data_IF_523652488706
#
_entry.id   IF_523652488706
#
_cell.length_a   1.000
_cell.length_b   1.000
_cell.length_c   1.000
_cell.angle_alpha   90.00
_cell.angle_beta   90.00
_cell.angle_gamma   90.00
#
_symmetry.space_group_name_H-M   'P 1'
#
loop_
_entity.id
_entity.type
_entity.pdbx_description
1 polymer ?
#
# COMPACT_ATOMS: atom_id res chain seq x y z
N UNK A 1 5.27 4.31 -38.12
CA UNK A 1 4.27 5.22 -37.49
C UNK A 1 4.60 4.36 -36.27
N UNK A 2 5.22 4.01 -35.56
CA UNK A 2 5.00 3.83 -34.09
C UNK A 2 6.45 4.33 -33.49
N UNK A 3 7.27 5.20 -33.98
CA UNK A 3 8.36 5.40 -33.53
C UNK A 3 8.07 6.95 -33.27
N UNK A 4 7.20 7.54 -34.04
CA UNK A 4 6.60 9.07 -33.88
C UNK A 4 5.91 9.01 -32.91
N UNK A 5 5.00 8.74 -32.22
CA UNK A 5 4.20 8.73 -31.32
C UNK A 5 5.08 8.47 -29.82
N UNK A 6 6.34 7.27 -30.00
CA UNK A 6 7.08 7.01 -28.83
C UNK A 6 8.08 8.24 -28.30
N UNK A 7 8.36 8.66 -29.61
CA UNK A 7 9.34 10.21 -29.15
C UNK A 7 8.36 11.45 -28.87
N UNK A 8 7.11 11.45 -29.31
CA UNK A 8 6.21 12.92 -28.99
C UNK A 8 5.84 12.50 -27.04
N UNK A 9 5.60 11.32 -26.93
CA UNK A 9 5.32 10.83 -25.71
C UNK A 9 6.55 10.83 -24.57
N UNK A 10 7.79 10.79 -25.09
CA UNK A 10 9.15 10.69 -24.48
C UNK A 10 9.54 12.55 -24.10
N UNK A 11 8.93 12.92 -25.15
CA UNK A 11 8.81 15.04 -25.05
C UNK A 11 7.96 15.49 -24.19
N UNK A 12 6.85 14.35 -24.08
CA UNK A 12 5.42 15.28 -22.85
C UNK A 12 6.04 14.79 -21.78
N UNK A 13 6.44 13.94 -21.61
CA UNK A 13 7.59 13.60 -20.01
C UNK A 13 8.30 14.05 -19.64
N UNK A 14 9.26 14.66 -20.40
CA UNK A 14 10.09 15.53 -20.04
C UNK A 14 9.44 16.79 -19.84
N UNK A 15 8.69 17.27 -20.13
CA UNK A 15 7.99 18.78 -20.09
C UNK A 15 7.28 18.59 -19.07
N UNK A 16 6.26 17.28 -18.53
CA UNK A 16 5.42 17.07 -17.41
C UNK A 16 6.33 16.49 -16.13
N UNK A 17 7.60 15.89 -16.18
CA UNK A 17 8.23 16.09 -14.75
C UNK A 17 9.68 16.48 -14.42
N UNK A 18 10.15 17.03 -16.04
CA UNK A 18 11.24 17.77 -15.50
C UNK A 18 11.17 19.32 -15.49
N UNK A 19 10.20 19.71 -16.11
CA UNK A 19 9.67 21.32 -15.99
C UNK A 19 10.83 22.14 -16.98
N UNK A 20 10.97 21.83 -18.35
CA UNK A 20 12.21 22.27 -19.33
C UNK A 20 11.59 23.76 -19.45
N UNK A 21 12.53 24.71 -19.69
CA UNK A 21 12.42 26.03 -19.97
C UNK A 21 12.86 26.47 -21.81
N UNK A 22 13.10 25.46 -22.15
CA UNK A 22 13.17 25.72 -23.54
C UNK A 22 13.53 24.18 -24.45
N UNK A 23 12.83 24.47 -25.89
CA UNK A 23 12.72 23.29 -26.51
C UNK A 23 14.12 22.86 -27.06
N UNK A 24 15.49 23.36 -26.70
CA UNK A 24 16.71 23.21 -26.87
C UNK A 24 17.20 22.43 -25.61
N UNK A 25 16.93 22.10 -24.55
CA UNK A 25 16.73 21.77 -23.23
C UNK A 25 16.17 20.00 -23.37
N UNK A 26 14.79 20.02 -23.78
CA UNK A 26 14.41 18.81 -24.44
C UNK A 26 15.04 17.99 -25.16
N UNK A 27 15.34 18.61 -26.51
CA UNK A 27 16.48 17.96 -27.56
C UNK A 27 17.50 17.92 -26.57
N UNK A 28 17.99 18.28 -25.68
CA UNK A 28 19.53 17.62 -25.28
C UNK A 28 19.24 16.18 -24.38
N UNK A 29 17.97 16.47 -23.24
CA UNK A 29 17.85 15.72 -22.62
C UNK A 29 17.68 14.33 -23.55
N UNK A 30 16.84 13.96 -24.41
CA UNK A 30 16.28 12.80 -25.57
C UNK A 30 17.32 12.89 -26.65
N UNK A 31 17.96 13.10 -26.78
CA UNK A 31 19.08 13.09 -27.61
C UNK A 31 19.14 13.07 -29.13
N UNK A 32 17.75 14.16 -29.31
CA UNK A 32 17.42 14.25 -30.57
C UNK A 32 17.33 15.82 -30.84
N UNK A 33 17.32 16.55 -32.35
CA UNK A 33 17.38 17.68 -32.76
C UNK A 33 16.43 18.55 -32.41
N UNK A 34 16.44 19.41 -31.64
CA UNK A 34 15.78 21.08 -31.43
C UNK A 34 14.77 21.05 -32.58
N UNK A 35 14.67 20.80 -34.07
CA UNK A 35 13.94 20.80 -34.91
C UNK A 35 12.75 19.96 -34.77
N UNK A 36 13.28 18.72 -34.90
CA UNK A 36 12.52 17.69 -34.71
C UNK A 36 11.37 17.89 -33.28
N UNK A 37 11.94 18.63 -32.27
CA UNK A 37 11.14 18.68 -30.84
C UNK A 37 10.25 19.23 -31.83
N UNK A 38 10.15 20.61 -32.41
CA UNK A 38 9.81 21.56 -32.62
C UNK A 38 8.51 21.18 -33.65
N UNK A 39 8.84 20.05 -34.56
CA UNK A 39 8.06 19.11 -35.38
C UNK A 39 6.76 18.98 -34.69
N UNK A 40 7.33 18.04 -33.77
CA UNK A 40 6.34 17.63 -32.77
C UNK A 40 5.41 17.99 -31.56
N UNK A 41 5.94 19.03 -31.64
CA UNK A 41 4.95 20.23 -30.65
C UNK A 41 4.20 21.07 -31.26
N UNK A 42 4.30 21.44 -32.24
CA UNK A 42 3.73 22.43 -33.37
C UNK A 42 2.31 21.87 -32.97
N UNK A 43 2.04 21.21 -33.35
CA UNK A 43 0.41 20.56 -33.45
C UNK A 43 0.15 21.10 -31.96
N UNK A 44 0.47 20.55 -30.91
CA UNK A 44 0.01 20.55 -29.51
C UNK A 44 0.08 22.04 -29.21
N UNK A 45 0.95 22.70 -29.89
CA UNK A 45 0.83 24.44 -29.40
C UNK A 45 0.27 25.05 -29.75
N UNK A 46 -0.12 24.67 -31.13
CA UNK A 46 -1.53 25.39 -31.98
C UNK A 46 -2.73 25.28 -31.68
N UNK A 47 -3.20 23.89 -30.95
CA UNK A 47 -4.50 23.35 -30.23
C UNK A 47 -4.45 23.97 -28.50
N UNK A 48 -3.75 24.55 -28.59
CA UNK A 48 -3.08 25.00 -26.85
C UNK A 48 -3.03 24.26 -25.74
N UNK A 49 -2.74 22.62 -26.47
CA UNK A 49 -2.19 21.34 -25.59
C UNK A 49 -1.10 21.99 -24.80
N UNK A 50 0.24 22.49 -25.49
CA UNK A 50 1.29 22.66 -24.95
C UNK A 50 1.21 24.34 -24.99
N UNK A 51 1.70 25.19 -23.88
CA UNK A 51 2.01 26.53 -23.74
C UNK A 51 3.46 27.02 -24.49
N UNK A 52 3.23 28.75 -24.37
CA UNK A 52 4.80 28.79 -25.06
C UNK A 52 5.82 28.46 -24.47
N UNK A 53 5.33 28.41 -23.01
CA UNK A 53 6.96 28.18 -22.20
C UNK A 53 6.56 26.33 -21.63
N UNK A 54 6.79 25.78 -22.54
CA UNK A 54 6.16 24.39 -22.54
C UNK A 54 5.29 24.03 -21.73
N UNK A 55 4.57 24.17 -21.01
CA UNK A 55 3.62 23.70 -19.61
C UNK A 55 1.99 23.51 -20.60
N UNK A 56 2.07 22.02 -20.44
CA UNK A 56 0.66 21.01 -21.23
C UNK A 56 -0.13 21.70 -19.90
N UNK A 57 -0.95 22.11 -21.14
CA UNK A 57 -2.83 22.16 -20.74
C UNK A 57 -3.51 20.74 -20.37
N UNK A 58 -3.34 20.29 -19.22
CA UNK A 58 -3.86 19.31 -18.76
C UNK A 58 -5.15 18.71 -19.06
N UNK A 59 -6.06 19.55 -18.96
CA UNK A 59 -7.70 19.94 -19.66
C UNK A 59 -7.23 19.39 -21.30
N UNK A 60 -7.01 19.50 -22.23
CA UNK A 60 -6.52 19.93 -23.63
C UNK A 60 -6.21 18.62 -23.75
N UNK A 61 -5.07 18.13 -23.13
CA UNK A 61 -4.22 17.05 -22.92
C UNK A 61 -5.01 15.38 -22.92
N UNK A 62 -6.00 16.10 -22.38
CA UNK A 62 -7.15 14.68 -22.00
C UNK A 62 -7.85 14.20 -22.76
N UNK A 63 -8.15 15.48 -23.85
CA UNK A 63 -8.84 14.86 -24.94
C UNK A 63 -7.94 14.85 -26.38
N UNK A 64 -6.70 14.57 -26.25
CA UNK A 64 -5.41 14.00 -27.09
C UNK A 64 -4.93 12.72 -26.59
N UNK A 65 -5.46 11.86 -26.00
CA UNK A 65 -4.75 11.00 -25.28
C UNK A 65 -5.03 9.92 -26.27
N UNK A 66 -6.47 9.68 -27.22
CA UNK A 66 -6.33 8.69 -28.52
C UNK A 66 -5.56 9.12 -29.94
N UNK A 67 -4.62 10.04 -29.63
CA UNK A 67 -3.03 10.14 -30.23
C UNK A 67 -2.25 9.40 -30.26
N UNK A 68 -2.19 8.65 -28.57
CA UNK A 68 -1.22 7.74 -28.22
C UNK A 68 -1.27 6.30 -28.36
N UNK A 69 -2.85 6.10 -28.79
CA UNK A 69 -3.03 4.66 -29.30
C UNK A 69 -2.57 3.63 -28.42
N UNK A 70 -2.85 4.02 -26.81
CA UNK A 70 -3.11 3.06 -25.75
C UNK A 70 -4.21 3.35 -25.58
N UNK A 71 -5.06 1.44 -25.22
CA UNK A 71 -6.35 1.41 -24.79
C UNK A 71 -6.23 1.73 -23.10
N UNK A 72 -5.87 3.24 -22.76
CA UNK A 72 -6.34 4.03 -21.37
C UNK A 72 -7.95 2.49 -20.85
N UNK A 73 -7.40 2.24 -20.60
CA UNK A 73 -9.07 1.31 -19.37
C UNK A 73 -9.26 3.00 -19.01
N UNK A 74 -10.75 3.18 -19.59
CA UNK A 74 -11.33 4.65 -19.10
C UNK A 74 -11.77 4.74 -18.12
N UNK A 75 -10.69 6.41 -17.59
CA UNK A 75 -11.47 6.86 -16.38
C UNK A 75 -10.11 6.91 -15.25
N UNK A 76 -9.02 6.38 -15.78
CA UNK A 76 -7.59 7.15 -14.78
C UNK A 76 -7.16 8.48 -15.24
N UNK A 77 -6.76 9.46 -14.67
CA UNK A 77 -6.42 10.73 -14.64
C UNK A 77 -4.66 10.28 -14.50
N UNK A 78 -3.81 10.78 -14.72
CA UNK A 78 -2.15 10.49 -14.30
C UNK A 78 -2.37 10.69 -12.97
N UNK A 79 -3.04 11.39 -11.92
CA UNK A 79 -2.63 12.09 -11.08
C UNK A 79 -2.50 10.76 -10.09
N UNK A 80 -4.03 9.89 -9.83
CA UNK A 80 -4.52 8.75 -9.92
C UNK A 80 -3.59 7.60 -9.69
N UNK A 81 -3.07 7.40 -11.14
CA UNK A 81 -2.05 6.67 -11.81
C UNK A 81 -1.26 6.82 -10.51
N UNK A 82 -0.34 8.06 -10.11
CA UNK A 82 0.58 7.97 -9.72
C UNK A 82 0.72 8.15 -8.48
N UNK A 83 -0.24 8.12 -7.75
CA UNK A 83 -0.55 7.66 -6.09
C UNK A 83 -0.81 6.33 -5.99
N UNK A 84 -1.72 5.93 -7.13
CA UNK A 84 -1.53 4.30 -6.83
C UNK A 84 -0.10 3.49 -7.19
N UNK A 85 0.93 4.01 -7.65
CA UNK A 85 2.28 3.88 -7.65
C UNK A 85 3.03 3.65 -6.62
N UNK A 86 2.94 4.76 -5.28
CA UNK A 86 3.09 5.08 -4.16
C UNK A 86 2.33 4.21 -3.34
N UNK A 87 1.05 3.72 -3.29
CA UNK A 87 0.46 3.04 -2.85
C UNK A 87 1.11 1.41 -2.68
N UNK A 88 1.60 1.13 -4.04
CA UNK A 88 2.05 0.10 -4.39
C UNK A 88 3.22 -0.20 -3.96
N UNK A 89 4.08 0.74 -3.78
CA UNK A 89 5.35 0.20 -2.85
C UNK A 89 5.54 0.36 -1.43
N UNK A 90 4.44 1.18 -1.16
CA UNK A 90 4.07 0.94 0.29
C UNK A 90 4.08 0.01 0.38
N UNK A 91 2.86 -1.10 0.05
CA UNK A 91 2.87 -2.33 0.43
C UNK A 91 3.28 -3.06 0.30
N UNK A 92 4.62 -2.96 -0.66
CA UNK A 92 5.63 -3.68 -1.17
C UNK A 92 6.57 -4.00 0.02
N UNK A 93 6.60 -2.28 0.28
CA UNK A 93 7.73 -2.17 1.66
C UNK A 93 6.85 -2.86 3.00
N UNK A 94 5.97 -2.81 3.38
CA UNK A 94 5.14 -3.22 4.70
C UNK A 94 5.01 -5.03 4.70
N UNK A 95 4.65 -5.47 3.55
CA UNK A 95 5.10 -6.73 3.27
C UNK A 95 6.49 -7.13 3.41
N UNK A 96 7.23 -6.79 3.14
CA UNK A 96 8.90 -6.87 3.69
C UNK A 96 8.67 -6.72 5.19
N UNK A 97 8.61 -5.17 5.42
CA UNK A 97 8.32 -5.35 7.44
C UNK A 97 7.95 -6.41 7.81
N UNK A 98 6.74 -6.51 7.48
CA UNK A 98 6.29 -8.22 8.19
C UNK A 98 7.04 -9.34 7.92
N UNK A 99 7.36 -9.22 6.81
CA UNK A 99 8.44 -10.46 6.51
C UNK A 99 9.85 -11.03 7.80
N UNK A 100 10.19 -9.57 7.88
CA UNK A 100 11.20 -8.96 8.44
C UNK A 100 11.23 -9.82 9.91
N UNK A 101 10.07 -8.97 10.32
CA UNK A 101 9.70 -8.92 11.85
C UNK A 101 9.45 -10.53 12.40
N UNK A 102 8.83 -10.91 11.27
CA UNK A 102 8.03 -12.45 11.79
C UNK A 102 9.48 -13.26 11.30
N UNK A 103 10.28 -13.19 10.54
CA UNK A 103 11.55 -14.56 10.29
C UNK A 103 12.65 -13.59 11.34
N UNK A 104 12.82 -12.66 11.83
CA UNK A 104 13.44 -12.55 13.34
C UNK A 104 12.92 -13.15 14.59
N UNK A 105 11.92 -13.32 14.77
CA UNK A 105 11.02 -14.06 15.72
C UNK A 105 11.26 -15.37 15.87
N UNK A 106 11.42 -16.29 14.38
CA UNK A 106 11.67 -17.85 14.15
C UNK A 106 13.46 -17.85 14.60
N UNK A 107 13.77 -16.80 13.95
CA UNK A 107 15.63 -17.24 14.15
C UNK A 107 15.86 -16.68 15.57
N UNK A 108 15.50 -16.01 16.22
CA UNK A 108 15.43 -15.02 17.29
C UNK A 108 16.77 -14.21 17.15
N UNK A 109 16.69 -13.75 15.73
CA UNK A 109 17.92 -12.50 15.61
C UNK A 109 17.02 -11.12 15.63
N UNK A 110 18.04 -11.01 16.23
CA UNK A 110 17.86 -9.51 16.87
C UNK A 110 18.27 -8.70 16.49
N UNK A 111 19.49 -8.77 15.50
CA UNK A 111 19.80 -7.54 14.42
C UNK A 111 19.01 -6.91 13.34
N UNK A 112 18.12 -8.66 12.56
CA UNK A 112 16.77 -8.34 11.77
C UNK A 112 15.97 -7.80 12.66
N UNK A 113 15.42 -7.90 13.61
CA UNK A 113 14.38 -7.07 14.43
C UNK A 113 14.55 -5.54 14.48
N UNK A 114 15.77 -5.24 14.95
CA UNK A 114 16.34 -4.23 15.23
C UNK A 114 15.84 -3.51 13.65
N UNK A 115 16.37 -4.10 12.38
CA UNK A 115 16.21 -3.58 10.89
C UNK A 115 14.63 -3.46 10.63
N UNK A 116 13.78 -4.55 10.91
CA UNK A 116 12.50 -4.10 11.07
C UNK A 116 12.02 -3.30 11.75
N UNK A 117 12.38 -3.16 12.63
CA UNK A 117 11.69 -1.55 13.53
C UNK A 117 12.31 -0.28 12.56
N UNK A 118 13.64 -0.36 12.40
CA UNK A 118 14.31 0.96 11.53
C UNK A 118 13.21 1.13 9.83
N UNK A 119 12.57 -0.34 9.77
CA UNK A 119 11.62 -0.04 8.21
C UNK A 119 10.44 0.49 8.54
N UNK A 120 10.23 0.88 10.30
CA UNK A 120 8.86 1.42 10.73
C UNK A 120 8.86 3.12 10.21
N UNK A 121 9.81 3.33 10.41
CA UNK A 121 10.44 5.02 9.96
C UNK A 121 10.18 5.42 8.36
N UNK A 122 10.79 4.80 7.79
CA UNK A 122 10.27 4.38 6.43
C UNK A 122 8.53 4.65 5.79
N UNK A 123 8.21 3.56 6.60
CA UNK A 123 6.56 3.20 6.52
C UNK A 123 5.96 4.74 6.99
N UNK A 124 6.30 5.37 7.90
CA UNK A 124 5.41 5.98 8.36
C UNK A 124 5.76 7.80 7.17
N UNK A 125 6.92 7.83 6.66
CA UNK A 125 7.78 8.87 5.95
C UNK A 125 6.97 8.52 4.49
N UNK A 126 6.31 6.98 3.99
CA UNK A 126 5.40 7.12 2.43
C UNK A 126 4.02 7.09 3.11
N UNK A 127 3.78 6.64 4.24
CA UNK A 127 2.13 7.47 4.61
C UNK A 127 2.22 9.03 4.57
N UNK A 128 2.87 9.48 5.07
CA UNK A 128 2.84 11.19 4.96
C UNK A 128 3.34 11.48 3.17
N UNK A 129 3.93 10.62 2.72
CA UNK A 129 4.23 11.21 1.16
C UNK A 129 3.04 10.88 0.22
N UNK A 130 2.58 9.85 0.85
CA UNK A 130 0.99 10.00 0.31
C UNK A 130 0.16 10.82 0.17
N UNK A 131 -0.17 10.74 1.48
CA UNK A 131 -1.21 11.86 2.06
C UNK A 131 -0.90 13.69 1.38
N UNK A 132 0.42 13.91 1.28
CA UNK A 132 0.83 15.42 0.67
C UNK A 132 0.71 14.89 -0.34
N UNK A 133 0.69 14.15 -1.83
CA UNK A 133 0.63 13.74 -2.57
C UNK A 133 -1.01 14.08 -3.25
N UNK A 134 -2.19 13.39 -2.08
CA UNK A 134 -3.14 13.21 -2.45
C UNK A 134 -3.82 14.82 -2.08
N UNK A 135 -3.17 15.85 -0.86
CA UNK A 135 -3.46 16.82 -0.78
C UNK A 135 -3.60 17.97 -1.53
N UNK A 136 -2.45 17.65 -2.40
CA UNK A 136 -1.49 18.61 -3.76
C UNK A 136 -2.66 18.21 -4.50
N UNK A 137 -3.11 16.81 -5.50
CA UNK A 137 -3.75 16.58 -6.40
C UNK A 137 -5.22 17.38 -5.76
N UNK A 138 -5.65 17.36 -4.74
CA UNK A 138 -7.00 17.76 -4.55
C UNK A 138 -6.73 19.20 -4.68
N UNK A 139 -5.98 19.96 -4.39
CA UNK A 139 -5.96 21.53 -4.17
C UNK A 139 -5.55 22.22 -5.67
N UNK A 140 -4.87 21.02 -6.87
CA UNK A 140 -4.97 21.36 -7.93
C UNK A 140 -6.05 21.29 -9.16
N UNK A 141 -6.98 20.27 -8.44
CA UNK A 141 -7.97 19.82 -8.98
C UNK A 141 -9.64 19.66 -8.33
N UNK A 142 -9.93 20.51 -7.65
CA UNK A 142 -11.45 20.60 -6.55
C UNK A 142 -12.45 20.44 -6.98
N UNK A 143 -12.42 20.17 -8.51
CA UNK A 143 -13.82 20.11 -9.26
C UNK A 143 -13.96 18.59 -9.98
N UNK A 144 -12.82 17.67 -9.60
CA UNK A 144 -13.10 16.31 -10.43
C UNK A 144 -13.18 15.11 -9.16
N UNK A 145 -12.94 14.17 -9.86
CA UNK A 145 -12.53 12.39 -9.33
C UNK A 145 -12.18 12.59 -8.38
N UNK A 146 -10.91 13.57 -8.08
CA UNK A 146 -9.99 13.55 -6.43
C UNK A 146 -11.33 13.58 -5.43
N UNK A 147 -12.31 14.05 -5.52
CA UNK A 147 -13.26 13.98 -4.45
C UNK A 147 -13.46 12.76 -3.92
N UNK A 148 -13.02 11.64 -4.36
CA UNK A 148 -13.17 10.16 -3.34
C UNK A 148 -11.15 9.92 -3.49
N UNK A 149 -10.38 10.91 -3.77
CA UNK A 149 -9.31 10.44 -3.70
C UNK A 149 -8.52 10.75 -1.96
N UNK A 150 -9.43 11.21 -0.87
CA UNK A 150 -9.38 10.91 0.29
C UNK A 150 -8.92 9.21 0.97
N UNK A 151 -9.78 8.28 -0.20
CA UNK A 151 -9.56 7.04 0.11
C UNK A 151 -8.27 6.56 -0.13
N UNK A 152 -7.23 7.08 -1.03
CA UNK A 152 -5.77 6.64 -0.80
C UNK A 152 -5.23 7.27 0.48
N UNK A 153 -5.28 8.29 0.57
CA UNK A 153 -4.45 8.29 2.23
C UNK A 153 -5.59 7.81 3.61
N UNK A 154 -6.74 6.81 3.14
CA UNK A 154 -7.03 6.34 3.84
C UNK A 154 -6.08 4.65 4.14
N UNK A 155 -6.21 4.46 2.68
CA UNK A 155 -5.71 2.83 2.19
C UNK A 155 -4.00 3.15 2.59
N UNK A 156 -3.15 3.89 2.54
CA UNK A 156 -2.03 4.94 3.29
C UNK A 156 -1.75 4.35 4.71
N UNK A 157 -3.19 4.68 5.97
CA UNK A 157 -2.69 4.72 6.88
C UNK A 157 -3.33 3.30 7.43
N UNK A 158 -4.11 2.67 6.73
CA UNK A 158 -4.50 0.93 7.01
C UNK A 158 -2.89 0.64 6.63
N UNK A 159 -2.24 0.65 5.80
CA UNK A 159 -0.67 -0.19 5.64
C UNK A 159 -0.36 0.47 6.26
N UNK A 160 0.18 1.55 7.24
CA UNK A 160 1.04 2.25 8.33
C UNK A 160 0.69 1.50 9.63
N UNK A 161 -1.07 1.27 9.60
CA UNK A 161 -1.13 0.16 10.72
C UNK A 161 -0.60 -1.04 11.03
N UNK A 162 -0.80 -1.62 9.81
CA UNK A 162 0.37 -3.05 9.26
C UNK A 162 1.97 -2.88 9.53
N UNK A 163 2.39 -1.79 9.36
CA UNK A 163 3.78 -1.32 9.53
C UNK A 163 3.55 -1.63 11.40
N UNK A 164 3.16 -0.88 11.91
CA UNK A 164 3.22 -0.45 13.37
C UNK A 164 2.96 -1.84 13.82
N UNK A 165 1.85 -2.90 13.46
CA UNK A 165 1.34 -4.27 14.13
C UNK A 165 2.64 -4.90 14.18
N UNK A 166 3.45 -4.89 12.58
CA UNK A 166 4.76 -5.82 12.33
C UNK A 166 5.90 -5.15 12.96
N UNK A 167 6.17 -3.93 13.60
CA UNK A 167 6.91 -3.22 14.77
C UNK A 167 6.71 -3.70 16.07
N UNK A 168 5.57 -3.98 16.63
CA UNK A 168 5.23 -5.12 17.80
C UNK A 168 5.97 -6.44 17.71
N UNK A 169 5.93 -6.74 16.44
CA UNK A 169 6.43 -8.49 16.84
C UNK A 169 8.04 -8.20 16.82
N UNK A 170 8.83 -7.60 15.90
CA UNK A 170 10.47 -7.61 15.80
C UNK A 170 10.53 -7.08 17.37
N UNK A 171 9.69 -5.99 18.17
CA UNK A 171 9.94 -5.24 19.67
C UNK A 171 10.26 -6.42 20.67
N UNK A 172 9.19 -7.77 20.03
CA UNK A 172 9.02 -8.54 21.14
C UNK A 172 10.44 -9.54 21.18
N UNK A 173 10.80 -9.82 19.73
CA UNK A 173 12.47 -10.52 19.72
C UNK A 173 13.62 -9.85 20.01
N UNK A 174 13.22 -8.51 19.96
CA UNK A 174 14.63 -8.01 20.94
C UNK A 174 14.63 -7.95 22.56
N UNK A 175 12.99 -7.81 23.22
CA UNK A 175 12.83 -7.74 24.62
C UNK A 175 12.97 -8.61 25.41
N UNK A 176 12.30 -9.92 24.94
CA UNK A 176 11.66 -10.69 25.52
C UNK A 176 12.94 -12.26 25.20
N UNK A 177 13.71 -12.86 26.47
CA UNK A 177 14.70 -13.50 26.31
C UNK A 177 14.22 -14.84 26.58
N UNK A 178 12.73 -15.30 26.03
CA UNK A 178 12.57 -16.43 26.43
C UNK A 178 11.90 -17.44 25.21
N UNK A 179 12.39 -18.63 24.62
CA UNK A 179 12.19 -19.36 23.34
C UNK A 179 10.23 -19.25 23.52
N UNK A 180 9.90 -18.86 21.62
CA UNK A 180 8.51 -19.37 21.91
C UNK A 180 8.74 -21.33 21.97
N UNK A 181 7.29 -21.36 22.50
CA UNK A 181 6.80 -23.16 22.31
C UNK A 181 6.62 -23.46 20.79
N UNK A 182 7.21 -24.18 20.42
CA UNK A 182 7.45 -24.97 19.12
C UNK A 182 5.74 -24.76 18.39
N UNK A 183 4.65 -25.57 19.49
CA UNK A 183 3.43 -25.47 19.14
C UNK A 183 2.91 -24.10 18.94
N UNK A 184 2.72 -22.94 19.91
CA UNK A 184 3.06 -21.64 19.57
C UNK A 184 3.62 -20.99 18.49
N UNK A 185 4.60 -21.55 18.09
CA UNK A 185 5.34 -20.77 16.79
C UNK A 185 4.65 -21.51 15.61
N UNK A 186 4.46 -22.66 15.69
CA UNK A 186 3.39 -23.14 14.30
C UNK A 186 2.62 -22.36 14.04
N UNK A 187 1.33 -22.13 15.05
CA UNK A 187 0.23 -21.35 15.30
C UNK A 187 0.31 -19.71 14.20
N UNK A 188 1.81 -18.93 15.13
CA UNK A 188 2.60 -18.05 14.38
C UNK A 188 2.62 -17.97 13.22
N UNK A 189 3.78 -18.94 12.38
CA UNK A 189 3.78 -19.18 11.43
C UNK A 189 2.27 -19.30 10.66
N UNK A 190 1.57 -19.95 10.56
CA UNK A 190 0.46 -19.86 10.05
C UNK A 190 -0.16 -18.65 9.91
N UNK A 191 -0.54 -18.09 11.30
CA UNK A 191 -1.25 -16.67 11.29
C UNK A 191 0.11 -15.69 10.12
N UNK A 192 1.01 -15.93 10.38
CA UNK A 192 1.58 -15.13 9.58
C UNK A 192 1.73 -15.31 7.62
N UNK A 193 1.45 -16.66 7.41
CA UNK A 193 1.54 -16.88 6.11
C UNK A 193 -0.35 -16.35 5.64
N UNK A 194 -0.89 -16.42 6.36
CA UNK A 194 -2.35 -16.14 6.21
C UNK A 194 -2.45 -14.19 6.07
N UNK A 195 -2.11 -13.53 7.21
CA UNK A 195 -1.66 -11.98 7.36
C UNK A 195 -1.36 -11.87 5.81
N UNK A 196 -0.29 -12.19 5.55
CA UNK A 196 0.30 -11.84 4.38
C UNK A 196 -0.33 -12.08 3.25
N UNK A 197 -0.81 -13.29 3.13
CA UNK A 197 -1.71 -13.34 1.62
C UNK A 197 -2.82 -12.58 1.52
N UNK A 198 -3.67 -12.26 3.06
CA UNK A 198 -4.65 -10.94 3.31
C UNK A 198 -4.39 -9.60 2.98
N UNK A 199 -3.01 -9.05 3.19
CA UNK A 199 -2.84 -7.76 2.61
C UNK A 199 -2.11 -7.76 1.20
N UNK A 200 -1.79 -8.79 0.92
CA UNK A 200 -1.73 -8.93 -0.63
C UNK A 200 -3.08 -8.83 -1.48
N UNK A 201 -3.91 -9.67 -0.90
CA UNK A 201 -4.93 -9.63 -1.69
C UNK A 201 -6.06 -8.39 -2.09
N UNK A 202 -5.64 -7.85 -0.53
CA UNK A 202 -6.20 -6.91 -0.42
C UNK A 202 -6.13 -5.39 -1.22
N UNK A 203 -4.50 -5.39 -1.20
CA UNK A 203 -3.82 -4.10 -2.01
C UNK A 203 -4.09 -4.57 -3.81
N UNK A 204 -4.33 -6.21 -3.95
CA UNK A 204 -4.85 -6.67 -5.39
C UNK A 204 -6.14 -5.83 -5.62
N UNK A 205 -6.90 -6.01 -4.63
CA UNK A 205 -7.98 -5.83 -4.94
C UNK A 205 -8.44 -4.10 -5.55
N UNK A 206 -7.29 -3.41 -4.69
CA UNK A 206 -7.97 -1.77 -4.66
C UNK A 206 -6.90 -1.49 -6.11
N UNK A 207 -5.77 -2.14 -6.46
CA UNK A 207 -4.67 -1.71 -7.08
C UNK A 207 -5.13 -2.33 -8.82
N UNK A 208 -5.63 -3.31 -8.82
CA UNK A 208 -6.03 -4.15 -9.79
C UNK A 208 -7.71 -4.00 -10.10
N UNK A 209 -8.44 -3.17 -9.35
CA UNK A 209 -9.77 -3.35 -9.13
C UNK A 209 -11.00 -4.79 -9.14
N UNK A 210 -9.91 -5.71 -8.76
CA UNK A 210 -10.11 -6.98 -8.47
C UNK A 210 -10.99 -7.27 -7.38
N UNK A 211 -12.17 -7.12 -7.01
CA UNK A 211 -13.02 -6.81 -6.49
C UNK A 211 -13.69 -8.17 -6.19
N UNK A 212 -13.22 -9.13 -6.57
CA UNK A 212 -13.67 -10.88 -6.54
C UNK A 212 -13.07 -11.24 -5.46
N UNK A 213 -12.14 -10.55 -5.35
CA UNK A 213 -11.34 -11.03 -4.30
C UNK A 213 -11.25 -11.29 -2.65
N UNK A 214 -12.89 -10.22 -2.61
CA UNK A 214 -13.54 -10.02 -1.29
C UNK A 214 -13.55 -11.77 -0.62
N UNK A 215 -14.31 -12.67 -1.54
CA UNK A 215 -14.65 -13.27 -0.98
C UNK A 215 -13.59 -14.39 -0.15
N UNK A 216 -12.43 -14.20 -0.94
CA UNK A 216 -11.35 -14.84 -0.47
C UNK A 216 -10.70 -14.26 0.80
N UNK A 217 -10.84 -12.55 1.05
CA UNK A 217 -10.05 -12.38 2.15
C UNK A 217 -10.78 -12.51 3.74
N UNK A 218 -12.30 -12.45 2.98
CA UNK A 218 -13.28 -12.94 4.03
C UNK A 218 -13.06 -14.33 4.87
N UNK A 219 -12.51 -15.56 3.76
CA UNK A 219 -12.31 -16.88 3.70
C UNK A 219 -11.00 -16.91 4.66
N UNK A 220 -9.77 -16.51 4.63
CA UNK A 220 -8.71 -16.14 5.33
C UNK A 220 -8.80 -15.59 6.61
N UNK A 221 -9.89 -14.25 6.89
CA UNK A 221 -10.32 -13.83 8.12
C UNK A 221 -11.03 -14.88 9.16
N UNK A 222 -11.56 -15.93 8.30
CA UNK A 222 -12.42 -17.07 9.20
C UNK A 222 -10.88 -17.54 9.71
N UNK A 223 -10.29 -18.02 9.31
CA UNK A 223 -8.82 -18.85 9.22
C UNK A 223 -8.53 -18.21 10.43
N UNK A 224 -7.85 -16.94 10.06
CA UNK A 224 -7.01 -16.02 10.98
C UNK A 224 -8.07 -16.50 12.44
N UNK A 225 -8.93 -15.98 12.58
CA UNK A 225 -9.47 -16.27 14.02
C UNK A 225 -10.05 -17.74 14.48
N UNK A 226 -9.64 -19.09 13.67
CA UNK A 226 -9.93 -20.00 13.87
C UNK A 226 -8.05 -20.20 14.59
N UNK A 227 -7.21 -19.82 14.36
CA UNK A 227 -5.83 -19.94 14.10
C UNK A 227 -5.98 -19.36 15.80
N UNK A 228 -6.34 -18.18 15.67
CA UNK A 228 -6.04 -16.78 17.17
C UNK A 228 -6.39 -17.51 17.97
N UNK A 229 -7.78 -18.50 17.67
CA UNK A 229 -8.62 -18.46 18.95
C UNK A 229 -7.37 -19.99 19.47
N UNK A 230 -7.04 -21.07 18.83
CA UNK A 230 -5.99 -21.88 19.18
C UNK A 230 -4.54 -21.60 20.18
N UNK A 231 -4.09 -20.37 19.49
CA UNK A 231 -3.21 -20.10 19.75
C UNK A 231 -3.14 -19.08 21.28
N UNK A 232 -3.78 -18.48 21.31
CA UNK A 232 -4.57 -18.03 22.80
C UNK A 232 -4.72 -18.83 24.19
N UNK A 233 -5.73 -20.42 23.61
CA UNK A 233 -5.91 -21.05 24.39
C UNK A 233 -4.93 -21.87 24.58
N UNK A 234 -3.84 -22.07 23.78
CA UNK A 234 -2.55 -22.68 24.19
C UNK A 234 -1.54 -22.07 24.79
N UNK A 235 -1.08 -20.47 24.77
CA UNK A 235 -0.90 -19.69 25.52
C UNK A 235 -1.09 -19.62 27.49
N UNK A 236 -2.64 -19.59 26.92
CA UNK A 236 -3.13 -19.17 28.30
C UNK A 236 -3.04 -20.93 29.20
N UNK A 237 -3.38 -22.17 28.73
CA UNK A 237 -2.74 -23.46 29.35
C UNK A 237 -1.45 -23.23 29.91
N UNK A 238 -0.55 -22.92 28.90
CA UNK A 238 0.79 -23.12 29.83
C UNK A 238 1.02 -21.68 30.83
N UNK A 239 0.35 -20.31 30.68
CA UNK A 239 0.52 -19.26 31.86
C UNK A 239 -0.10 -20.07 33.24
N UNK A 240 -1.60 -20.52 32.94
CA UNK A 240 -2.22 -21.51 33.64
C UNK A 240 -1.19 -22.06 34.73
N UNK A 241 -0.12 -22.93 33.91
CA UNK A 241 0.37 -23.88 34.29
C UNK A 241 2.00 -23.36 35.29
N UNK A 242 2.19 -22.60 34.47
CA UNK A 242 3.47 -21.86 34.96
C UNK A 242 3.44 -21.32 36.70
N UNK A 243 4.23 -21.57 37.55
CA UNK A 243 4.11 -21.22 39.22
C UNK A 243 4.54 -19.40 38.93
N UNK A 244 3.64 -18.78 40.26
CA UNK A 244 3.19 -17.96 40.15
C UNK A 244 4.12 -16.70 40.65
N UNK A 245 5.11 -17.47 41.04
CA UNK A 245 6.72 -16.86 41.68
C UNK A 245 7.16 -16.45 40.56
N UNK A 246 7.27 -16.73 39.20
CA UNK A 246 7.77 -16.70 38.20
C UNK A 246 7.16 -15.40 37.15
N UNK A 247 7.56 -14.13 38.26
CA UNK A 247 6.48 -13.07 37.37
C UNK A 247 7.06 -12.29 36.15
N UNK A 248 8.68 -12.65 35.58
CA UNK A 248 8.65 -12.65 34.59
C UNK A 248 8.29 -13.45 33.09
N UNK A 249 7.76 -14.19 33.41
CA UNK A 249 7.53 -15.54 32.78
C UNK A 249 5.88 -15.63 32.30
N UNK A 250 5.12 -14.52 33.50
CA UNK A 250 3.85 -13.98 33.54
C UNK A 250 4.01 -12.69 32.29
N UNK A 251 4.77 -11.90 32.13
CA UNK A 251 4.74 -10.61 31.22
C UNK A 251 5.17 -11.40 29.92
N UNK A 252 6.51 -12.43 29.80
CA UNK A 252 6.42 -13.37 28.46
C UNK A 252 5.04 -13.55 28.04
N UNK A 253 4.28 -14.47 28.81
CA UNK A 253 2.68 -14.87 27.73
C UNK A 253 2.09 -13.87 27.32
N UNK A 254 2.05 -12.60 28.53
CA UNK A 254 1.00 -11.76 28.31
C UNK A 254 1.71 -10.47 26.51
N UNK A 255 3.16 -10.69 26.43
CA UNK A 255 3.88 -10.26 25.50
C UNK A 255 3.23 -10.89 23.99
N UNK A 256 3.33 -12.35 24.48
CA UNK A 256 3.10 -13.24 23.15
C UNK A 256 1.60 -13.15 22.63
N UNK A 257 0.55 -13.07 24.12
CA UNK A 257 -0.35 -12.89 23.77
C UNK A 257 -1.03 -11.37 22.30
N UNK A 258 -0.33 -10.26 22.93
CA UNK A 258 -0.12 -9.21 21.59
C UNK A 258 0.52 -9.95 20.50
N UNK A 259 1.67 -10.81 20.14
CA UNK A 259 1.71 -10.86 18.69
C UNK A 259 0.64 -12.01 18.20
N UNK A 260 0.22 -12.49 19.33
CA UNK A 260 -1.26 -13.19 18.41
C UNK A 260 -2.21 -12.56 17.85
N UNK A 261 -2.44 -11.49 18.75
CA UNK A 261 -3.78 -10.31 18.54
C UNK A 261 -3.14 -9.45 17.27
N UNK A 262 -1.88 -9.42 17.47
CA UNK A 262 -1.33 -8.26 15.97
C UNK A 262 -1.64 -8.75 15.27
N UNK A 263 -1.86 -10.05 14.56
CA UNK A 263 -2.20 -11.08 13.62
C UNK A 263 -3.62 -10.98 13.23
N UNK A 264 -4.03 -10.70 13.83
CA UNK A 264 -5.82 -10.53 13.90
C UNK A 264 -5.92 -9.20 13.41
N UNK A 265 -5.51 -8.51 14.18
CA UNK A 265 -5.34 -6.61 13.66
C UNK A 265 -4.96 -7.07 12.24
N UNK A 266 -3.90 -7.05 11.70
CA UNK A 266 -3.10 -7.05 10.32
C UNK A 266 -4.89 -8.09 9.24
N UNK A 267 -5.46 -9.33 9.59
CA UNK A 267 -6.26 -9.63 9.08
C UNK A 267 -7.76 -8.65 8.96
N UNK A 268 -7.79 -8.03 10.14
CA UNK A 268 -8.95 -6.77 10.56
C UNK A 268 -8.73 -6.07 9.24
N UNK A 269 -7.88 -5.29 9.23
CA UNK A 269 -6.89 -4.20 8.25
C UNK A 269 -7.58 -4.42 6.96
N UNK A 270 -7.19 -5.43 6.74
CA UNK A 270 -6.83 -6.54 5.56
C UNK A 270 -8.73 -5.90 4.75
N UNK A 271 -9.34 -6.44 5.53
CA UNK A 271 -11.00 -6.47 5.42
C UNK A 271 -11.35 -5.21 5.26
N UNK A 272 -10.52 -3.98 5.91
CA UNK A 272 -10.92 -2.70 5.76
C UNK A 272 -10.29 -2.01 4.68
N UNK A 273 -9.06 -2.46 3.99
CA UNK A 273 -8.42 -2.01 2.42
C UNK A 273 -9.45 -2.54 1.79
N UNK A 274 -9.96 -3.93 1.93
CA UNK A 274 -11.10 -4.83 0.59
C UNK A 274 -12.26 -3.80 0.65
N UNK A 275 -12.95 -3.37 1.51
CA UNK A 275 -14.26 -2.19 2.12
C UNK A 275 -14.34 -1.52 1.51
N UNK A 276 -12.96 -0.86 1.45
CA UNK A 276 -12.52 0.48 1.03
C UNK A 276 -12.55 0.52 -0.51
N UNK A 277 -12.04 -0.69 -0.89
CA UNK A 277 -12.32 -0.98 -2.74
C UNK A 277 -13.20 -0.41 -3.38
N UNK A 278 -14.32 -1.81 -2.68
CA UNK A 278 -15.35 -1.49 -2.84
C UNK A 278 -16.70 -0.42 -2.76
N UNK A 279 -15.51 0.28 -1.96
CA UNK A 279 -16.79 1.61 -1.83
C UNK A 279 -15.96 2.70 -2.90
N UNK A 280 -14.80 2.30 -3.50
CA UNK A 280 -14.12 3.31 -4.51
C UNK A 280 -14.80 3.21 -5.72
N UNK A 281 -14.56 1.89 -5.88
CA UNK A 281 -15.17 1.52 -6.99
C UNK A 281 -16.81 1.13 -7.50
N UNK A 282 -17.31 0.68 -6.66
CA UNK A 282 -18.49 0.35 -6.55
C UNK A 282 -19.80 1.16 -6.02
N UNK A 283 -19.19 2.07 -5.45
CA UNK A 283 -19.64 3.18 -4.49
C UNK A 283 -20.71 2.39 -3.50
N UNK A 284 -20.35 1.39 -3.30
CA UNK A 284 -21.26 0.57 -2.11
C UNK A 284 -20.55 1.10 -0.48
N UNK A 285 -21.51 1.37 -0.09
CA UNK A 285 -21.25 2.13 1.59
C UNK A 285 -20.63 0.99 2.48
N UNK A 286 -19.95 1.37 2.95
CA UNK A 286 -19.22 0.27 4.14
C UNK A 286 -20.54 0.12 5.03
N UNK A 287 -20.69 -1.48 5.57
CA UNK A 287 -21.77 -1.80 6.26
C UNK A 287 -20.91 -1.05 8.19
N UNK A 288 -22.31 -0.07 8.54
CA UNK A 288 -22.16 0.65 9.75
C UNK A 288 -22.56 -0.68 11.21
N UNK A 289 -22.94 -1.56 10.60
CA UNK A 289 -23.46 -2.76 11.31
C UNK A 289 -22.21 -3.08 12.11
N UNK A 290 -21.61 -3.31 13.26
CA UNK A 290 -21.16 -3.64 14.49
C UNK A 290 -20.61 -4.96 13.40
N UNK A 291 -19.21 -5.57 13.74
CA UNK A 291 -18.97 -7.32 13.51
C UNK A 291 -19.78 -8.26 14.11
N UNK A 292 -20.16 -8.06 15.25
CA UNK A 292 -20.85 -9.21 15.97
C UNK A 292 -22.52 -9.02 15.85
N UNK A 293 -22.90 -8.09 15.15
CA UNK A 293 -24.18 -8.19 14.74
C UNK A 293 -23.93 -8.63 12.92
N UNK A 294 -22.77 -8.94 12.23
CA UNK A 294 -22.82 -9.33 10.91
C UNK A 294 -23.15 -10.69 10.69
N UNK A 295 -23.60 -11.37 11.83
CA UNK A 295 -23.42 -12.82 11.52
C UNK A 295 -24.24 -13.73 12.09
N UNK A 296 -25.26 -12.68 12.10
CA UNK A 296 -27.14 -13.24 12.68
C UNK A 296 -27.88 -14.09 11.34
#
# INVERSE_FOLDING_TARGET
>A
MPRRNATLKAIIDVILYENPSTQDEIAKKLGITRRYVTKLLRPLIRKGVVKRAYMVDLQKFGEFADVFGEELTSREYAGSFFIKELLKDMAEHVCKQLEKSFRALEAYDKELADEALRMDYVTNHMHEKIRSSVDTAIAMNPYSEFGRAVVFTEIAYDLERIGDHSGIIANFTVKEAYPVDPVIMDYLRRMYETGISMVRKAMSAFLKERLELRDDVMELEEEMHRIQRRALNCIATQMAETSFEEKERSTYYISLSRIVKTFERIGDISVEIVDTAGEFYMNIPRTTTPERFRRI
#
